data_IF_688151396385
#
_entry.id   IF_688151396385
#
_cell.length_a   1.000
_cell.length_b   1.000
_cell.length_c   1.000
_cell.angle_alpha   90.00
_cell.angle_beta   90.00
_cell.angle_gamma   90.00
#
_symmetry.space_group_name_H-M   'P 1'
#
loop_
_entity.id
_entity.type
_entity.pdbx_description
1 polymer ?
#
# COMPACT_ATOMS: atom_id res chain seq x y z
N UNK A 1 -64.41 0.09 -24.98
CA UNK A 1 -64.34 0.68 -23.49
C UNK A 1 -62.49 0.09 -23.27
N UNK A 2 -62.18 1.08 -23.15
CA UNK A 2 -60.51 0.36 -23.03
C UNK A 2 -60.55 0.14 -21.28
N UNK A 3 -59.58 -0.10 -20.88
CA UNK A 3 -57.94 -0.03 -21.06
C UNK A 3 -57.74 -1.11 -20.38
N UNK A 4 -56.89 -2.10 -21.06
CA UNK A 4 -55.67 -2.82 -20.23
C UNK A 4 -54.08 -2.17 -20.14
N UNK A 5 -54.23 -1.81 -18.52
CA UNK A 5 -53.25 -1.45 -17.90
C UNK A 5 -52.36 -2.19 -17.92
N UNK A 6 -50.90 -1.71 -18.59
CA UNK A 6 -49.79 -2.17 -18.60
C UNK A 6 -48.85 -1.59 -17.86
N UNK A 7 -49.42 -2.43 -16.86
CA UNK A 7 -47.98 -1.84 -15.51
C UNK A 7 -46.79 -2.27 -15.93
N UNK A 8 -46.19 -1.71 -16.75
CA UNK A 8 -44.69 -2.01 -17.16
C UNK A 8 -43.63 -1.67 -15.95
N UNK A 9 -43.55 -3.12 -15.00
CA UNK A 9 -42.78 -3.06 -13.57
C UNK A 9 -41.71 -3.10 -14.46
N UNK A 10 -40.61 -2.09 -14.07
CA UNK A 10 -39.30 -1.17 -13.81
C UNK A 10 -38.66 -2.81 -13.10
N UNK A 11 -37.58 -2.97 -14.22
CA UNK A 11 -37.18 -4.26 -13.08
C UNK A 11 -36.63 -3.20 -11.76
N UNK A 12 -36.28 -3.64 -10.51
CA UNK A 12 -36.13 -3.25 -9.05
C UNK A 12 -34.33 -2.81 -9.32
N UNK A 13 -33.99 -1.73 -8.90
CA UNK A 13 -32.42 -1.29 -9.04
C UNK A 13 -32.25 -2.34 -8.28
N UNK A 14 -31.42 -3.66 -8.68
CA UNK A 14 -30.59 -4.41 -8.08
C UNK A 14 -29.08 -3.86 -7.16
N UNK A 15 -29.41 -4.12 -5.50
CA UNK A 15 -28.44 -3.63 -5.25
C UNK A 15 -26.91 -4.18 -5.59
N UNK A 16 -26.49 -3.43 -6.00
CA UNK A 16 -25.10 -3.34 -5.97
C UNK A 16 -23.98 -3.76 -5.08
N UNK A 17 -23.23 -5.39 -5.02
CA UNK A 17 -23.10 -5.65 -3.78
C UNK A 17 -22.14 -5.19 -3.48
N UNK A 18 -22.54 -4.78 -2.14
CA UNK A 18 -21.60 -3.53 -1.14
C UNK A 18 -20.52 -4.29 -0.60
N UNK A 19 -19.61 -4.72 -1.76
CA UNK A 19 -18.05 -4.60 -1.05
C UNK A 19 -17.77 -3.10 -0.25
N UNK A 20 -16.75 -3.71 0.18
CA UNK A 20 -16.21 -2.17 0.59
C UNK A 20 -15.82 -1.32 -0.23
N UNK A 21 -16.00 0.22 0.11
CA UNK A 21 -15.79 1.29 -0.64
C UNK A 21 -13.86 0.50 -1.58
N UNK A 22 -14.11 0.95 -2.70
CA UNK A 22 -12.08 0.85 -2.81
C UNK A 22 -11.29 1.60 -1.98
N UNK A 23 -10.22 0.93 -1.71
CA UNK A 23 -9.70 2.16 -0.65
C UNK A 23 -8.98 2.71 -1.80
N UNK A 24 -8.95 4.07 -1.53
CA UNK A 24 -7.67 4.79 -2.14
C UNK A 24 -6.33 5.26 -1.80
N UNK A 25 -6.18 4.59 -0.99
CA UNK A 25 -4.50 4.20 -1.10
C UNK A 25 -4.13 2.56 -0.46
N UNK A 26 -3.57 2.33 -1.79
CA UNK A 26 -2.46 0.27 -1.22
C UNK A 26 -1.70 0.75 -1.09
N UNK A 27 -0.99 -0.40 -0.57
CA UNK A 27 0.29 -0.54 -0.21
C UNK A 27 0.73 -1.67 -0.61
N UNK A 28 1.83 -1.99 -1.64
CA UNK A 28 1.62 -3.51 -2.15
C UNK A 28 3.13 -3.53 -1.61
N UNK A 29 3.84 -5.01 -1.57
CA UNK A 29 4.98 -5.26 -1.37
C UNK A 29 5.63 -6.11 -2.63
N UNK A 30 6.75 -5.95 -3.01
CA UNK A 30 7.43 -6.55 -3.82
C UNK A 30 8.91 -7.23 -3.46
N UNK A 31 9.09 -8.12 -3.68
CA UNK A 31 10.47 -8.94 -3.10
C UNK A 31 11.09 -9.45 -4.53
N UNK A 32 12.01 -8.76 -4.33
CA UNK A 32 13.04 -8.83 -5.96
C UNK A 32 14.36 -9.58 -5.42
N UNK A 33 14.77 -10.54 -4.98
CA UNK A 33 16.39 -11.38 -4.83
C UNK A 33 16.26 -10.83 -2.92
N UNK A 34 17.04 -10.04 -2.58
CA UNK A 34 17.47 -9.17 -1.00
C UNK A 34 16.79 -7.77 -1.19
N UNK A 35 16.31 -7.13 -2.08
CA UNK A 35 15.55 -5.92 -2.64
C UNK A 35 14.06 -6.36 -1.91
N UNK A 36 13.97 -5.16 -1.17
CA UNK A 36 12.47 -5.29 -0.65
C UNK A 36 11.81 -3.98 -0.94
N UNK A 37 10.74 -3.69 -2.00
CA UNK A 37 9.94 -2.08 -1.99
C UNK A 37 8.43 -2.39 -1.47
N UNK A 38 8.70 -1.17 -1.28
CA UNK A 38 6.70 -1.38 -1.07
C UNK A 38 5.94 0.35 -1.30
N UNK A 39 5.46 -0.21 -2.90
CA UNK A 39 4.87 0.62 -3.33
C UNK A 39 3.50 1.04 -2.89
N UNK A 40 3.52 2.24 -2.43
CA UNK A 40 2.50 3.17 -2.08
C UNK A 40 1.61 3.96 -3.11
N UNK A 41 0.37 3.21 -3.43
CA UNK A 41 -0.88 3.87 -4.80
C UNK A 41 -1.79 4.34 -4.30
N UNK A 42 -1.51 5.95 -4.53
CA UNK A 42 -2.85 6.63 -4.41
C UNK A 42 -3.56 6.78 -5.03
N UNK A 43 -4.94 6.87 -5.69
CA UNK A 43 -5.96 6.97 -6.17
C UNK A 43 -6.52 8.23 -6.16
N UNK A 44 -6.70 9.15 -7.11
CA UNK A 44 -8.07 10.31 -7.25
C UNK A 44 -8.63 10.56 -6.20
N UNK A 45 -8.48 11.55 -5.59
CA UNK A 45 -9.62 12.12 -4.56
C UNK A 45 -8.82 11.53 -3.01
N UNK A 46 -7.24 10.81 -2.81
CA UNK A 46 -6.78 10.35 -1.68
C UNK A 46 -6.79 11.43 -0.56
N UNK A 47 -6.86 11.50 0.22
CA UNK A 47 -6.49 12.88 0.96
C UNK A 47 -5.11 12.59 1.95
N UNK A 48 -4.82 13.23 2.94
CA UNK A 48 -3.76 13.32 3.78
C UNK A 48 -4.15 12.21 4.52
N UNK A 49 -5.25 11.88 4.97
CA UNK A 49 -5.72 10.93 5.84
C UNK A 49 -5.26 9.54 5.27
N UNK A 50 -5.84 9.39 3.85
CA UNK A 50 -5.69 7.96 3.23
C UNK A 50 -4.54 7.69 3.02
N UNK A 51 -3.46 8.61 3.12
CA UNK A 51 -2.26 8.81 2.82
C UNK A 51 -1.34 7.99 3.95
N UNK A 52 -1.57 9.23 5.06
CA UNK A 52 -1.33 8.82 6.31
C UNK A 52 -1.66 7.41 7.17
N UNK A 53 -2.48 7.00 6.28
CA UNK A 53 -3.20 5.80 6.94
C UNK A 53 -2.67 4.89 6.02
N UNK A 54 -2.35 4.16 5.42
CA UNK A 54 -1.67 3.55 4.42
C UNK A 54 0.02 3.42 4.44
N UNK A 55 0.30 4.93 4.63
CA UNK A 55 2.23 4.81 5.25
C UNK A 55 2.35 3.78 7.09
N UNK A 56 1.17 3.63 7.75
CA UNK A 56 1.24 2.41 8.73
C UNK A 56 1.79 1.30 8.43
N UNK A 57 1.73 0.84 7.05
CA UNK A 57 1.70 -0.50 6.69
C UNK A 57 3.28 -0.48 5.84
N UNK A 58 3.68 0.85 5.74
CA UNK A 58 5.22 0.74 5.10
C UNK A 58 6.04 0.81 6.34
N UNK A 59 7.50 0.00 6.03
CA UNK A 59 8.24 -0.16 7.37
C UNK A 59 9.22 1.46 7.56
N UNK A 60 9.37 1.33 8.76
CA UNK A 60 10.26 2.31 9.32
C UNK A 60 11.70 2.53 8.73
N UNK A 61 11.86 1.50 8.25
CA UNK A 61 13.27 1.24 8.05
C UNK A 61 13.68 1.51 6.32
N UNK A 62 12.14 2.01 5.85
CA UNK A 62 12.77 2.09 3.87
C UNK A 62 12.51 3.28 4.11
N UNK A 63 13.15 3.92 3.07
CA UNK A 63 12.98 5.02 2.14
C UNK A 63 12.30 5.32 1.23
N UNK A 64 11.83 6.60 0.62
CA UNK A 64 11.60 6.97 -0.24
C UNK A 64 12.74 6.56 -1.22
N UNK A 65 12.95 6.26 -2.58
CA UNK A 65 13.12 6.02 -3.02
C UNK A 65 12.93 6.56 -4.96
N UNK A 66 11.70 6.76 -5.32
CA UNK A 66 10.99 6.56 -6.45
C UNK A 66 9.64 7.61 -5.77
N UNK A 67 9.41 8.24 -6.95
CA UNK A 67 7.59 8.89 -7.06
C UNK A 67 7.14 9.29 -7.92
N UNK A 68 6.26 8.28 -9.01
CA UNK A 68 6.02 8.59 -10.62
C UNK A 68 4.06 8.91 -10.50
N UNK A 69 3.80 10.10 -10.97
CA UNK A 69 2.25 10.57 -11.21
C UNK A 69 1.53 10.78 -12.55
N UNK A 70 0.39 9.91 -12.45
CA UNK A 70 -0.27 9.56 -13.82
C UNK A 70 -1.80 10.24 -13.48
N UNK A 71 -2.40 9.18 -14.16
CA UNK A 71 -4.00 9.34 -13.26
C UNK A 71 -3.46 8.65 -11.67
N UNK A 72 -2.94 8.04 -11.28
CA UNK A 72 -2.65 7.51 -10.12
C UNK A 72 -1.23 8.44 -8.91
N UNK A 73 -1.15 8.50 -8.14
CA UNK A 73 0.48 8.54 -7.52
C UNK A 73 1.04 7.60 -7.17
N UNK A 74 2.20 6.97 -7.56
CA UNK A 74 2.98 5.79 -6.62
C UNK A 74 3.88 6.75 -6.08
N UNK A 75 4.07 5.79 -4.76
CA UNK A 75 5.36 6.25 -4.03
C UNK A 75 6.14 4.93 -3.74
N UNK A 76 7.65 4.71 -4.22
CA UNK A 76 8.02 3.45 -4.14
C UNK A 76 9.16 3.57 -3.04
N UNK A 77 8.78 3.35 -2.38
CA UNK A 77 9.80 2.91 -1.18
C UNK A 77 10.89 1.44 -0.30
N UNK A 78 11.89 1.56 -0.07
CA UNK A 78 13.13 0.61 -0.40
C UNK A 78 13.66 0.23 1.54
N UNK A 79 13.58 -0.72 1.31
CA UNK A 79 14.13 -1.38 2.49
C UNK A 79 15.82 -0.99 2.65
N UNK A 80 16.33 -0.22 3.40
CA UNK A 80 17.80 -0.35 3.45
C UNK A 80 18.29 -1.25 4.46
N UNK A 81 18.86 -2.01 3.62
CA UNK A 81 19.96 -2.84 4.59
C UNK A 81 20.66 -2.47 5.95
N UNK A 82 20.40 -2.75 6.55
CA UNK A 82 20.56 -2.19 8.14
C UNK A 82 22.02 -2.98 8.40
N UNK A 83 23.39 -2.72 8.03
CA UNK A 83 24.59 -3.15 8.78
C UNK A 83 24.20 -3.89 9.96
N UNK A 84 24.61 -5.12 9.86
CA UNK A 84 24.97 -6.13 10.95
C UNK A 84 25.64 -5.84 12.11
N UNK A 85 24.85 -5.58 13.52
CA UNK A 85 25.51 -5.46 14.35
C UNK A 85 27.18 -5.53 14.54
N UNK A 86 27.98 -4.62 14.62
CA UNK A 86 29.25 -5.02 14.89
C UNK A 86 29.34 -5.49 15.98
N UNK A 87 29.91 -6.93 15.93
CA UNK A 87 29.86 -8.05 17.05
C UNK A 87 31.55 -7.32 17.80
N UNK A 88 31.36 -6.65 19.11
CA UNK A 88 32.19 -6.20 19.41
C UNK A 88 33.33 -6.78 19.86
N UNK A 89 34.54 -6.22 19.38
CA UNK A 89 36.13 -7.00 19.47
C UNK A 89 36.06 -8.13 20.41
N UNK A 90 36.29 -8.87 20.31
CA UNK A 90 36.32 -10.42 21.69
C UNK A 90 37.66 -10.03 22.50
N UNK A 91 37.65 -9.56 23.20
CA UNK A 91 38.91 -8.85 24.52
C UNK A 91 39.56 -10.25 25.09
N UNK A 92 38.80 -11.20 24.20
CA UNK A 92 39.40 -12.38 24.76
C UNK A 92 40.81 -13.00 24.17
N UNK A 93 41.48 -12.59 23.25
CA UNK A 93 42.62 -12.59 22.77
C UNK A 93 43.78 -12.09 23.17
N UNK A 94 43.54 -11.12 24.16
CA UNK A 94 44.69 -10.61 24.93
C UNK A 94 45.13 -11.40 25.69
N UNK A 95 45.40 -12.20 25.73
CA UNK A 95 46.93 -12.89 26.48
C UNK A 95 48.24 -12.94 26.05
N UNK A 96 48.99 -11.86 27.20
CA UNK A 96 50.29 -11.83 26.77
C UNK A 96 51.12 -13.42 26.56
N UNK A 97 51.75 -13.39 25.34
CA UNK A 97 52.75 -14.96 26.07
C UNK A 97 54.23 -13.99 26.62
#
# INVERSE_FOLDING_TARGET
MNTVDTGELLPEPRPVSGGPPPSLAEVVTVRAGLMVEHELVLSPGATAADLTSAMILVPPTAALVSHHGDVDLSLVFREVPRPAPEEPPNLADSSPR
#
